data_IF_498201463328
#
_entry.id   IF_498201463328
#
_cell.length_a   1.000
_cell.length_b   1.000
_cell.length_c   1.000
_cell.angle_alpha   90.00
_cell.angle_beta   90.00
_cell.angle_gamma   90.00
#
_symmetry.space_group_name_H-M   'P 1'
#
loop_
_entity.id
_entity.type
_entity.pdbx_description
1 polymer ?
#
# COMPACT_ATOMS: atom_id res chain seq x y z
N UNK A 1 -11.84 19.62 4.02
CA UNK A 1 -11.01 19.69 5.26
C UNK A 1 -10.00 19.30 5.23
N UNK A 2 -9.20 18.82 4.27
CA UNK A 2 -7.59 18.76 4.28
C UNK A 2 -7.11 19.98 3.44
N UNK A 3 -7.36 20.87 2.66
CA UNK A 3 -6.74 21.69 2.64
C UNK A 3 -6.81 23.10 3.87
N UNK A 4 -7.67 22.69 4.71
CA UNK A 4 -7.59 23.56 5.99
C UNK A 4 -6.54 23.41 6.88
N UNK A 5 -6.63 22.02 6.86
CA UNK A 5 -5.32 21.56 7.75
C UNK A 5 -3.95 21.58 7.41
N UNK A 6 -3.91 21.46 6.28
CA UNK A 6 -2.23 22.10 5.35
C UNK A 6 -2.53 23.10 5.39
N UNK A 7 -3.26 24.57 5.51
CA UNK A 7 -2.96 26.10 5.74
C UNK A 7 -2.60 26.21 7.41
N UNK A 8 -3.08 25.50 8.01
CA UNK A 8 -2.78 26.05 9.46
C UNK A 8 -1.81 24.94 9.77
N UNK A 9 -0.97 23.82 8.85
CA UNK A 9 0.46 23.27 8.68
C UNK A 9 1.59 24.56 8.59
N UNK A 10 1.29 25.17 7.36
CA UNK A 10 1.78 26.04 6.37
C UNK A 10 2.31 27.38 7.13
N UNK A 11 1.59 27.61 8.28
CA UNK A 11 1.23 29.04 9.11
C UNK A 11 2.20 28.24 10.61
N UNK A 12 3.01 26.98 10.92
CA UNK A 12 3.91 27.35 11.84
C UNK A 12 2.76 26.39 12.90
N UNK A 13 1.86 25.92 12.54
CA UNK A 13 0.41 25.31 13.63
C UNK A 13 1.18 23.68 13.60
N UNK A 14 1.60 23.14 14.80
CA UNK A 14 1.67 21.47 15.14
C UNK A 14 0.56 21.14 14.75
N UNK A 15 -0.06 20.00 14.32
CA UNK A 15 -1.00 19.38 14.62
C UNK A 15 -0.62 18.01 15.34
N UNK A 16 -1.60 17.35 15.90
CA UNK A 16 -1.65 16.01 16.16
C UNK A 16 -3.15 15.56 15.85
N UNK A 17 -2.97 14.66 14.66
CA UNK A 17 -3.84 13.86 14.09
C UNK A 17 -4.09 12.27 14.50
N UNK A 18 -5.23 11.91 15.38
CA UNK A 18 -5.59 10.40 15.90
C UNK A 18 -6.22 9.86 14.57
N UNK A 19 -6.24 8.57 13.81
CA UNK A 19 -7.39 8.01 12.44
C UNK A 19 -6.84 6.97 12.67
N UNK A 20 -7.93 6.25 12.41
CA UNK A 20 -7.75 4.80 11.34
C UNK A 20 -7.64 4.43 9.97
N UNK A 21 -7.92 6.25 9.06
CA UNK A 21 -7.48 5.84 7.90
C UNK A 21 -6.38 6.66 7.38
N UNK A 22 -5.42 5.35 7.14
CA UNK A 22 -4.06 5.54 6.69
C UNK A 22 -4.00 6.52 5.23
N UNK A 23 -5.13 6.13 4.47
CA UNK A 23 -5.00 6.93 3.46
C UNK A 23 -5.00 9.04 4.05
N UNK A 24 -5.87 9.00 4.73
CA UNK A 24 -5.75 10.53 5.37
C UNK A 24 -4.04 10.70 5.98
N UNK A 25 -3.49 9.81 6.57
CA UNK A 25 -2.30 10.09 7.09
C UNK A 25 -0.82 10.15 5.95
N UNK A 26 -0.96 9.12 4.77
CA UNK A 26 -0.44 8.98 4.15
C UNK A 26 -0.28 10.80 3.66
N UNK A 27 -1.49 11.48 3.54
CA UNK A 27 -1.95 12.63 2.66
C UNK A 27 -1.24 13.77 3.06
N UNK A 28 -1.65 13.91 4.71
CA UNK A 28 -1.52 14.78 5.67
C UNK A 28 -0.45 14.69 6.59
N UNK A 29 0.14 13.94 6.84
CA UNK A 29 1.44 13.41 7.84
C UNK A 29 2.87 14.00 7.14
N UNK A 30 3.75 14.20 7.95
CA UNK A 30 4.96 14.14 8.02
C UNK A 30 5.48 13.29 9.01
N UNK A 31 4.70 12.90 9.81
CA UNK A 31 5.32 11.73 10.35
C UNK A 31 4.19 10.83 11.14
N UNK A 32 4.59 9.66 10.79
CA UNK A 32 3.23 8.74 11.56
C UNK A 32 3.96 7.73 12.73
N UNK A 33 3.03 8.07 13.52
CA UNK A 33 3.54 6.62 14.59
C UNK A 33 1.87 5.55 14.36
N UNK A 34 2.56 4.12 14.29
CA UNK A 34 1.44 3.39 13.91
C UNK A 34 1.36 2.79 15.60
N UNK A 35 0.10 2.76 16.23
CA UNK A 35 -0.29 2.26 17.59
C UNK A 35 -0.81 0.54 17.61
N UNK A 36 -0.25 0.08 17.96
CA UNK A 36 -0.99 -1.35 18.02
C UNK A 36 -1.03 -1.74 19.55
N UNK A 37 -1.86 -2.28 20.50
CA UNK A 37 -2.27 -2.74 21.65
C UNK A 37 -1.44 -1.48 22.86
N UNK A 38 -1.96 -0.47 22.37
CA UNK A 38 -1.08 0.32 23.09
C UNK A 38 0.32 0.43 23.18
N UNK A 39 1.00 0.70 22.16
CA UNK A 39 2.70 0.52 21.91
C UNK A 39 2.33 0.98 20.02
N UNK A 40 4.05 1.76 20.46
CA UNK A 40 4.18 2.22 18.91
C UNK A 40 4.87 1.59 18.38
N UNK A 41 4.38 0.51 17.00
CA UNK A 41 5.07 -0.68 16.23
C UNK A 41 6.04 -0.44 15.68
N UNK A 42 5.72 1.02 14.80
CA UNK A 42 6.29 1.89 13.96
C UNK A 42 6.28 3.01 13.63
N UNK A 43 7.47 3.78 13.49
CA UNK A 43 7.13 5.45 13.71
C UNK A 43 8.23 5.76 12.75
N UNK A 44 7.95 6.92 11.85
CA UNK A 44 8.30 7.63 10.34
C UNK A 44 7.54 8.33 9.63
N UNK A 45 8.06 8.81 8.24
CA UNK A 45 7.67 9.38 7.18
C UNK A 45 7.10 8.67 6.90
N UNK A 46 6.17 8.93 6.26
CA UNK A 46 4.80 7.59 5.21
C UNK A 46 5.47 7.27 4.35
N UNK A 47 6.73 7.68 3.18
CA UNK A 47 7.25 7.59 2.51
C UNK A 47 8.17 6.14 3.24
N UNK A 48 9.05 6.44 4.21
CA UNK A 48 10.16 5.50 4.67
C UNK A 48 9.24 4.59 4.96
N UNK A 49 8.33 4.46 6.08
CA UNK A 49 7.42 3.26 6.57
C UNK A 49 6.78 2.17 5.12
N UNK A 50 6.61 2.97 3.93
CA UNK A 50 5.99 2.28 2.66
C UNK A 50 7.43 1.45 2.36
N UNK A 51 8.51 1.96 2.22
CA UNK A 51 9.60 1.72 1.26
C UNK A 51 10.09 0.28 2.38
N UNK A 52 9.90 0.31 3.89
CA UNK A 52 9.64 -1.06 4.83
C UNK A 52 9.27 -2.32 4.25
N UNK A 53 8.26 -2.12 3.74
CA UNK A 53 7.52 -3.42 3.23
C UNK A 53 7.20 -3.76 1.87
N UNK A 54 7.93 -3.00 0.85
CA UNK A 54 8.44 -3.46 -0.28
C UNK A 54 8.37 -1.96 -1.51
N UNK A 55 8.68 -2.64 -2.79
CA UNK A 55 9.08 -1.99 -3.83
C UNK A 55 7.81 -2.10 -4.70
N UNK A 56 7.28 -1.00 -5.53
CA UNK A 56 5.92 -1.32 -6.86
C UNK A 56 6.00 -2.66 -7.17
N UNK A 57 4.34 -3.15 -7.55
CA UNK A 57 4.45 -4.26 -8.15
C UNK A 57 3.67 -3.69 -9.14
N UNK A 58 4.36 -4.01 -10.86
CA UNK A 58 3.46 -4.00 -11.91
C UNK A 58 2.29 -5.06 -12.00
N UNK A 59 1.52 -5.45 -12.85
CA UNK A 59 0.78 -6.44 -12.72
C UNK A 59 0.10 -5.93 -14.15
N UNK A 60 0.45 -6.99 -15.31
CA UNK A 60 -0.28 -6.51 -16.98
C UNK A 60 -1.06 -7.82 -16.96
N UNK A 61 -2.32 -7.92 -17.73
CA UNK A 61 -3.26 -9.07 -18.00
C UNK A 61 -3.15 -8.65 -19.56
N UNK A 62 -2.50 -9.35 -20.29
CA UNK A 62 -2.38 -9.89 -21.69
C UNK A 62 -3.88 -9.77 -22.32
N UNK A 63 -4.20 -8.75 -23.57
CA UNK A 63 -5.33 -9.34 -24.50
C UNK A 63 -5.67 -10.81 -24.65
N UNK A 64 -4.48 -11.91 -24.92
CA UNK A 64 -4.08 -12.87 -24.75
C UNK A 64 -3.86 -14.03 -23.90
N UNK A 65 -3.80 -14.96 -23.44
CA UNK A 65 -3.77 -15.94 -22.65
C UNK A 65 -2.42 -16.56 -23.50
N UNK A 66 -2.84 -16.60 -24.46
CA UNK A 66 -1.28 -16.68 -25.54
C UNK A 66 0.45 -16.26 -25.66
N UNK A 67 0.03 -14.62 -25.05
CA UNK A 67 0.79 -13.97 -24.45
C UNK A 67 1.43 -13.72 -23.53
N UNK A 68 1.04 -14.48 -22.12
CA UNK A 68 1.40 -15.26 -21.26
C UNK A 68 3.03 -15.12 -20.78
N UNK A 69 3.34 -15.69 -21.29
CA UNK A 69 4.99 -16.23 -21.69
C UNK A 69 5.60 -15.03 -22.19
N UNK A 70 5.17 -14.11 -23.53
CA UNK A 70 5.89 -12.97 -23.79
C UNK A 70 6.26 -11.82 -23.06
N UNK A 71 4.81 -11.58 -22.73
CA UNK A 71 4.56 -10.70 -21.24
C UNK A 71 5.53 -10.77 -20.12
N UNK A 72 5.48 -11.80 -19.73
CA UNK A 72 6.84 -12.23 -18.55
C UNK A 72 8.21 -11.82 -19.12
N UNK A 73 8.57 -12.39 -20.49
CA UNK A 73 9.50 -12.05 -20.56
C UNK A 73 10.26 -10.85 -20.49
N UNK A 74 9.17 -9.80 -21.40
CA UNK A 74 9.40 -8.17 -20.83
C UNK A 74 9.26 -7.69 -19.48
N UNK A 75 8.19 -7.82 -18.66
CA UNK A 75 8.35 -7.66 -17.25
C UNK A 75 9.12 -7.51 -16.49
N UNK A 76 9.85 -9.22 -16.54
CA UNK A 76 11.32 -9.46 -16.17
C UNK A 76 12.48 -8.77 -16.25
N UNK A 77 12.52 -7.69 -17.11
CA UNK A 77 12.93 -6.62 -17.52
C UNK A 77 13.28 -5.58 -16.74
N UNK A 78 12.36 -5.50 -15.98
CA UNK A 78 11.72 -4.23 -15.21
C UNK A 78 11.86 -4.64 -13.73
N UNK A 79 11.92 -6.06 -13.44
CA UNK A 79 11.96 -6.38 -11.83
C UNK A 79 11.87 -8.09 -11.40
N UNK A 80 11.84 -8.04 -10.01
CA UNK A 80 11.45 -9.67 -10.03
C UNK A 80 9.82 -10.47 -9.66
N UNK A 81 10.12 -11.49 -10.77
CA UNK A 81 8.49 -12.12 -10.65
C UNK A 81 7.90 -12.44 -9.97
N UNK A 82 6.44 -12.11 -9.28
CA UNK A 82 6.20 -12.34 -8.20
C UNK A 82 4.67 -12.93 -8.75
N UNK A 83 3.68 -13.74 -7.86
CA UNK A 83 2.27 -14.65 -8.16
C UNK A 83 1.18 -13.62 -8.43
N UNK A 84 0.93 -13.67 -9.51
CA UNK A 84 -0.28 -12.93 -10.15
C UNK A 84 -1.59 -14.73 -10.05
N UNK A 85 -2.56 -13.74 -10.05
CA UNK A 85 -3.64 -14.85 -10.26
C UNK A 85 -4.15 -14.81 -11.90
N UNK A 86 -4.25 -13.48 -12.27
CA UNK A 86 -4.74 -13.37 -13.75
C UNK A 86 -3.67 -12.92 -14.78
N UNK A 87 -2.76 -12.66 -14.14
CA UNK A 87 -1.65 -11.77 -15.05
C UNK A 87 -0.43 -12.31 -15.00
N UNK A 88 0.85 -11.44 -15.50
CA UNK A 88 2.05 -11.62 -15.36
C UNK A 88 2.20 -10.32 -14.29
N UNK A 89 3.21 -10.34 -13.00
CA UNK A 89 2.95 -9.24 -12.47
C UNK A 89 4.94 -9.66 -11.89
N UNK A 90 5.39 -8.53 -11.53
CA UNK A 90 6.78 -8.22 -11.48
C UNK A 90 6.93 -7.15 -10.38
N UNK A 91 7.58 -7.57 -9.50
CA UNK A 91 8.14 -6.28 -8.30
C UNK A 91 9.35 -5.65 -8.96
N UNK A 92 9.03 -4.12 -9.12
CA UNK A 92 10.37 -3.44 -9.79
C UNK A 92 11.77 -3.53 -8.96
N UNK A 93 12.49 -3.44 -10.03
CA UNK A 93 14.35 -3.24 -9.40
C UNK A 93 14.11 -1.49 -8.71
N UNK A 94 13.45 -0.86 -9.65
CA UNK A 94 13.61 0.85 -9.62
C UNK A 94 11.94 0.97 -9.27
N UNK A 95 11.67 1.99 -8.23
CA UNK A 95 10.87 2.53 -7.95
C UNK A 95 9.80 3.75 -8.62
N UNK A 96 11.21 3.73 -9.53
CA UNK A 96 11.07 4.82 -10.61
C UNK A 96 10.72 4.78 -11.94
N UNK A 97 10.75 3.48 -12.21
CA UNK A 97 10.11 3.01 -13.06
C UNK A 97 8.61 3.43 -13.39
N UNK A 98 8.41 3.87 -14.24
CA UNK A 98 7.18 4.50 -14.86
C UNK A 98 6.15 3.61 -15.61
N UNK A 99 4.35 3.43 -15.69
CA UNK A 99 3.92 2.48 -16.29
C UNK A 99 3.92 3.08 -17.61
N UNK A 100 4.56 4.55 -18.58
CA UNK A 100 5.01 4.78 -20.02
C UNK A 100 6.19 3.91 -20.12
N UNK A 101 7.15 3.22 -19.27
CA UNK A 101 8.13 3.16 -20.14
C UNK A 101 7.80 1.40 -20.32
N UNK A 102 7.01 0.56 -19.12
CA UNK A 102 6.18 -0.46 -19.13
C UNK A 102 5.30 -0.58 -20.80
N UNK A 103 4.46 0.10 -20.61
CA UNK A 103 3.53 0.35 -21.99
C UNK A 103 4.22 0.24 -23.34
N UNK A 104 5.08 1.13 -23.49
CA UNK A 104 6.17 1.47 -24.46
C UNK A 104 7.24 0.37 -24.81
N UNK A 105 7.29 -0.64 -23.97
CA UNK A 105 8.56 -2.08 -24.05
C UNK A 105 7.19 -3.21 -24.79
N UNK A 106 5.54 -3.33 -24.01
CA UNK A 106 5.05 -3.97 -24.69
C UNK A 106 4.29 -3.66 -26.16
N UNK A 107 4.28 -2.12 -26.46
CA UNK A 107 3.83 -1.86 -27.70
C UNK A 107 5.17 -2.24 -28.43
N UNK A 108 6.72 -2.22 -28.23
CA UNK A 108 7.45 -2.87 -29.16
C UNK A 108 7.50 -3.65 -29.43
N UNK A 109 6.69 -4.97 -28.80
CA UNK A 109 6.80 -6.20 -29.58
C UNK A 109 5.46 -6.33 -29.50
N UNK A 110 4.82 -6.07 -29.95
CA UNK A 110 3.36 -6.26 -30.59
C UNK A 110 2.40 -6.95 -29.67
N UNK A 111 2.65 -6.71 -28.00
CA UNK A 111 1.57 -7.19 -26.86
C UNK A 111 0.86 -6.34 -26.87
N UNK A 112 -0.77 -6.34 -26.81
CA UNK A 112 -1.95 -5.62 -25.99
C UNK A 112 -1.93 -6.11 -25.21
N UNK A 113 -2.37 -5.18 -23.97
CA UNK A 113 -2.47 -5.45 -22.47
C UNK A 113 -4.12 -4.98 -22.43
N UNK A 114 -4.80 -5.71 -21.90
CA UNK A 114 -6.25 -5.83 -21.56
C UNK A 114 -6.43 -4.37 -20.07
N UNK A 115 -5.50 -4.77 -19.51
CA UNK A 115 -5.02 -4.10 -17.93
C UNK A 115 -3.90 -4.13 -17.52
N UNK A 116 -3.10 -3.17 -17.10
CA UNK A 116 -2.20 -2.67 -16.56
C UNK A 116 -2.21 -1.62 -15.31
N UNK A 117 -1.62 -1.98 -14.35
CA UNK A 117 -1.89 -1.50 -13.00
C UNK A 117 -0.16 -1.45 -12.48
N UNK A 118 -0.09 -0.46 -11.32
CA UNK A 118 0.77 -0.53 -10.64
C UNK A 118 0.30 -0.20 -9.02
N UNK A 119 1.02 -1.40 -8.25
CA UNK A 119 0.42 -1.61 -6.91
C UNK A 119 1.36 -0.78 -6.33
N UNK A 120 1.07 0.38 -5.89
CA UNK A 120 2.32 0.85 -4.84
C UNK A 120 1.98 0.09 -2.87
N UNK A 121 3.51 0.41 -2.99
CA UNK A 121 2.91 -0.27 -0.94
C UNK A 121 2.24 1.25 0.14
N UNK A 122 1.25 0.97 0.33
CA UNK A 122 0.63 1.40 1.34
C UNK A 122 0.95 1.58 2.72
N UNK A 123 0.41 2.86 3.30
CA UNK A 123 0.58 2.25 4.97
C UNK A 123 -0.05 1.32 5.51
N UNK A 124 -1.29 1.20 4.88
CA UNK A 124 -2.16 -0.20 5.20
C UNK A 124 -1.26 -1.51 5.03
N UNK A 125 -0.34 -1.77 3.74
CA UNK A 125 0.52 -2.55 4.19
C UNK A 125 1.35 -2.52 5.15
N UNK A 126 1.93 -1.41 5.31
CA UNK A 126 3.00 -1.05 5.98
C UNK A 126 2.26 -1.89 7.75
N UNK A 127 0.86 -1.68 8.42
CA UNK A 127 -0.11 -1.57 9.27
C UNK A 127 0.14 -3.36 9.26
N UNK A 128 -0.34 -4.03 8.25
CA UNK A 128 -0.63 -5.67 8.03
C UNK A 128 0.84 -5.88 8.84
N UNK A 129 2.24 -5.73 7.71
CA UNK A 129 3.22 -6.04 7.91
C UNK A 129 3.50 -6.54 9.37
N UNK A 130 3.44 -4.73 10.04
CA UNK A 130 3.80 -5.03 11.37
C UNK A 130 2.60 -5.20 12.60
N UNK A 131 1.57 -5.71 12.40
CA UNK A 131 0.76 -6.10 13.44
C UNK A 131 0.35 -7.69 13.36
N UNK A 132 0.78 -8.19 11.63
CA UNK A 132 -0.34 -9.57 11.47
C UNK A 132 -1.49 -9.67 11.31
N UNK A 133 -1.97 -8.46 10.98
CA UNK A 133 -3.32 -8.19 11.08
C UNK A 133 -4.11 -6.84 10.15
N UNK A 134 -5.11 -6.90 9.03
CA UNK A 134 -5.73 -5.56 8.57
C UNK A 134 -6.41 -4.59 10.12
N UNK A 135 -6.89 -3.78 9.20
CA UNK A 135 -7.22 -2.58 9.92
C UNK A 135 -8.75 -3.18 10.30
N UNK A 136 -9.35 -3.41 9.54
CA UNK A 136 -10.70 -4.20 9.61
C UNK A 136 -11.08 -5.11 10.20
N UNK A 137 -9.89 -6.22 10.67
CA UNK A 137 -9.79 -6.95 11.56
C UNK A 137 -9.55 -6.55 13.28
N UNK A 138 -8.60 -5.95 13.06
CA UNK A 138 -8.31 -4.81 14.33
C UNK A 138 -9.89 -4.61 15.12
N UNK A 139 -10.38 -3.28 14.58
CA UNK A 139 -10.81 -2.84 14.88
C UNK A 139 -12.29 -4.21 15.77
N UNK A 140 -12.49 -4.89 14.84
CA UNK A 140 -13.47 -5.98 15.08
C UNK A 140 -12.94 -6.69 16.34
N UNK A 141 -11.96 -7.17 16.50
CA UNK A 141 -10.95 -7.67 17.64
C UNK A 141 -11.13 -6.29 18.92
N UNK A 142 -10.95 -5.56 19.47
CA UNK A 142 -11.38 -4.55 19.76
C UNK A 142 -12.87 -3.94 20.38
N UNK A 143 -13.96 -4.02 19.21
CA UNK A 143 -15.23 -4.14 19.46
C UNK A 143 -15.67 -5.64 20.32
N UNK A 144 -15.26 -6.49 19.79
CA UNK A 144 -15.14 -7.74 20.74
C UNK A 144 -14.73 -7.75 22.54
N UNK A 145 -13.33 -7.25 22.55
CA UNK A 145 -12.78 -7.16 23.82
C UNK A 145 -13.31 -6.45 24.54
N UNK A 146 -14.10 -5.07 24.04
CA UNK A 146 -14.73 -4.13 24.61
C UNK A 146 -16.30 -4.72 25.47
N UNK A 147 -16.80 -5.56 24.21
CA UNK A 147 -17.76 -6.20 24.77
C UNK A 147 -17.94 -7.16 26.01
N UNK A 148 -16.84 -8.05 25.97
CA UNK A 148 -16.87 -9.14 26.65
C UNK A 148 -16.00 -8.13 28.04
N UNK A 149 -15.43 -7.18 28.41
CA UNK A 149 -15.09 -6.69 29.46
C UNK A 149 -16.35 -6.19 29.76
N UNK A 150 -17.44 -5.40 29.27
CA UNK A 150 -18.73 -4.66 30.16
C UNK A 150 -19.15 -6.08 30.27
N UNK A 151 -19.43 -7.34 29.94
CA UNK A 151 -20.01 -8.14 30.06
C UNK A 151 -19.42 -8.72 31.70
N UNK A 152 -18.11 -8.59 32.35
CA UNK A 152 -17.79 -9.07 33.16
C UNK A 152 -17.74 -8.09 34.45
N UNK A 153 -18.24 -6.73 34.03
CA UNK A 153 -18.21 -6.01 35.82
C UNK A 153 -19.40 -6.28 36.49
N UNK A 154 -19.45 -7.31 37.49
CA UNK A 154 -20.59 -7.74 38.66
C UNK A 154 -21.07 -6.77 39.03
N UNK A 155 -22.23 -7.07 39.09
CA UNK A 155 -23.45 -5.82 39.72
C UNK A 155 -23.68 -5.18 41.56
#
# INVERSE_FOLDING_TARGET
MWDVIRSLVREGTTLLLTTQYLEEADVLADRVGIIDHGHIVAEGTPAALKAEVGRPTVEAIPASEDDLPRTAGILERFGEPVSSTKGVAVRLNDGRVGLYEIVRALDADGLEAENIQIHQPSLDDVFLAKTGRSLEGAAEEDEEEQRRGLAMEPA
#
